data_IF_688673082346
#
_entry.id   IF_688673082346
#
_cell.length_a   1.000
_cell.length_b   1.000
_cell.length_c   1.000
_cell.angle_alpha   90.00
_cell.angle_beta   90.00
_cell.angle_gamma   90.00
#
_symmetry.space_group_name_H-M   'P 1'
#
loop_
_entity.id
_entity.type
_entity.pdbx_description
1 polymer ?
#
# COMPACT_ATOMS: atom_id res chain seq x y z
N UNK A 1 -33.63 -43.33 6.19
CA UNK A 1 -33.27 -41.72 6.71
C UNK A 1 -31.67 -41.79 6.04
N UNK A 2 -31.50 -41.09 4.65
CA UNK A 2 -30.78 -40.62 4.38
C UNK A 2 -30.53 -39.60 2.73
N UNK A 3 -31.81 -38.48 2.83
CA UNK A 3 -32.22 -37.75 1.92
C UNK A 3 -31.87 -36.47 2.42
N UNK A 4 -31.09 -35.80 3.45
CA UNK A 4 -31.87 -34.95 4.33
C UNK A 4 -30.47 -34.36 4.56
N UNK A 5 -29.27 -35.39 4.69
CA UNK A 5 -27.86 -35.47 4.96
C UNK A 5 -27.46 -34.26 3.87
N UNK A 6 -27.11 -34.25 2.52
CA UNK A 6 -26.62 -33.70 1.14
C UNK A 6 -26.83 -32.49 1.15
N UNK A 7 -28.80 -31.99 1.99
CA UNK A 7 -28.46 -30.43 2.13
C UNK A 7 -28.28 -29.75 3.23
N UNK A 8 -28.07 -30.11 4.32
CA UNK A 8 -27.05 -30.02 5.45
C UNK A 8 -25.80 -28.88 4.80
N UNK A 9 -25.00 -29.80 4.30
CA UNK A 9 -23.91 -29.55 3.48
C UNK A 9 -23.75 -27.96 2.91
N UNK A 10 -24.96 -27.82 1.89
CA UNK A 10 -24.89 -26.55 1.28
C UNK A 10 -25.58 -25.38 2.17
N UNK A 11 -25.96 -25.60 3.08
CA UNK A 11 -26.15 -24.17 3.88
C UNK A 11 -24.59 -23.47 4.72
N UNK A 12 -23.71 -24.85 5.21
CA UNK A 12 -22.73 -23.86 5.98
C UNK A 12 -21.52 -23.36 4.68
N UNK A 13 -21.81 -23.62 3.62
CA UNK A 13 -21.23 -23.11 2.50
C UNK A 13 -21.07 -21.85 2.51
N UNK A 14 -22.40 -20.90 3.03
CA UNK A 14 -22.41 -19.30 2.43
C UNK A 14 -22.29 -18.68 3.82
N UNK A 15 -20.88 -18.85 4.55
CA UNK A 15 -19.82 -18.03 5.26
C UNK A 15 -18.99 -17.85 4.26
N UNK A 16 -19.64 -17.27 3.36
CA UNK A 16 -19.25 -15.78 2.22
C UNK A 16 -18.65 -14.75 3.67
N UNK A 17 -17.15 -14.69 3.04
CA UNK A 17 -16.19 -13.43 3.60
C UNK A 17 -17.20 -12.34 3.84
N UNK A 18 -17.88 -11.87 4.84
CA UNK A 18 -18.63 -10.46 5.08
C UNK A 18 -17.45 -9.29 5.39
N UNK A 19 -17.45 -8.89 4.14
CA UNK A 19 -16.67 -7.53 3.87
C UNK A 19 -16.98 -6.79 4.65
N UNK A 20 -15.91 -6.69 5.99
CA UNK A 20 -16.04 -5.55 7.27
C UNK A 20 -16.21 -4.09 6.57
N UNK A 21 -17.36 -3.82 6.19
CA UNK A 21 -17.78 -2.77 5.64
C UNK A 21 -17.55 -1.32 6.57
N UNK A 22 -17.07 -1.81 8.17
CA UNK A 22 -17.10 -0.82 9.06
C UNK A 22 -15.99 0.16 8.60
N UNK A 23 -15.10 -0.20 7.82
CA UNK A 23 -13.85 0.71 7.91
C UNK A 23 -14.19 1.68 6.81
N UNK A 24 -14.07 3.08 7.46
CA UNK A 24 -14.45 4.11 6.47
C UNK A 24 -13.19 4.53 5.60
N UNK A 25 -13.93 4.63 4.37
CA UNK A 25 -12.98 4.49 2.89
C UNK A 25 -12.01 6.21 3.17
N UNK A 26 -12.56 6.90 3.68
CA UNK A 26 -11.92 8.19 3.84
C UNK A 26 -11.18 7.95 4.52
N UNK A 27 -10.91 7.00 5.51
CA UNK A 27 -9.63 7.15 6.15
C UNK A 27 -8.65 6.94 5.82
N UNK A 28 -8.19 6.86 4.67
CA UNK A 28 -6.63 7.30 3.87
C UNK A 28 -6.10 8.49 4.52
N UNK A 29 -4.72 8.41 4.73
CA UNK A 29 -4.09 9.80 5.24
C UNK A 29 -4.48 10.70 4.33
N UNK A 30 -4.13 11.96 5.13
CA UNK A 30 -4.47 13.47 4.54
C UNK A 30 -2.94 13.33 3.53
N UNK A 31 -3.60 14.40 2.53
CA UNK A 31 -2.00 14.69 1.64
C UNK A 31 -1.31 15.48 2.54
N UNK A 32 0.23 15.13 2.86
CA UNK A 32 0.66 15.99 3.49
C UNK A 32 2.35 16.10 3.04
N UNK A 33 3.00 17.19 2.87
CA UNK A 33 4.75 17.60 2.43
C UNK A 33 5.05 17.48 3.36
N UNK A 34 4.97 16.87 4.81
CA UNK A 34 6.43 17.13 5.84
C UNK A 34 6.81 15.81 6.15
N UNK A 35 6.62 14.78 5.69
CA UNK A 35 6.72 13.67 5.53
C UNK A 35 6.20 13.01 7.51
N UNK A 36 5.30 13.34 7.43
CA UNK A 36 4.08 12.47 8.30
C UNK A 36 4.37 11.57 8.98
N UNK A 37 5.23 10.42 8.15
CA UNK A 37 5.19 8.96 7.93
C UNK A 37 3.76 8.43 7.94
N UNK A 38 2.86 8.84 6.62
CA UNK A 38 1.97 7.88 6.72
C UNK A 38 2.18 7.44 5.12
N UNK A 39 0.82 5.98 5.20
CA UNK A 39 1.00 5.52 3.85
C UNK A 39 -0.34 4.53 4.02
N UNK A 40 -1.23 4.76 2.66
CA UNK A 40 -2.49 4.39 2.64
C UNK A 40 -3.16 4.31 0.99
N UNK A 41 -3.83 3.15 0.87
CA UNK A 41 -4.50 2.83 -0.87
C UNK A 41 -5.90 2.30 -0.32
N UNK A 42 -6.05 1.65 -1.53
CA UNK A 42 -7.68 0.93 -2.11
C UNK A 42 -6.56 0.08 -2.20
N UNK A 43 -6.60 -1.29 -2.00
CA UNK A 43 -6.50 -2.86 -3.11
C UNK A 43 -7.77 -3.18 -3.15
N UNK A 44 -8.59 -3.46 -3.97
CA UNK A 44 -9.32 -4.08 -4.49
C UNK A 44 -10.88 -3.68 -4.05
N UNK A 45 -10.56 -2.32 -3.65
CA UNK A 45 -11.84 -1.52 -2.77
C UNK A 45 -11.77 -1.83 -1.45
N UNK A 46 -10.43 -2.00 -0.43
CA UNK A 46 -10.51 -1.87 0.70
C UNK A 46 -9.32 -1.02 1.25
N UNK A 47 -9.02 -0.87 2.44
CA UNK A 47 -8.44 -0.21 2.88
C UNK A 47 -6.72 -0.88 3.04
N UNK A 48 -5.86 -0.22 2.79
CA UNK A 48 -5.17 -0.91 3.22
C UNK A 48 -3.88 0.36 3.73
N UNK A 49 -3.49 0.29 5.15
CA UNK A 49 -2.77 1.24 5.54
C UNK A 49 -1.72 1.02 6.82
N UNK A 50 -0.40 1.80 6.19
CA UNK A 50 0.67 1.44 7.27
C UNK A 50 1.05 2.73 7.50
N UNK A 51 2.15 3.02 8.92
CA UNK A 51 2.61 3.91 9.42
C UNK A 51 1.74 4.24 10.93
N UNK A 52 1.01 5.82 10.20
CA UNK A 52 0.20 6.22 11.07
C UNK A 52 -1.31 6.03 11.91
N UNK A 53 -1.63 5.01 10.96
CA UNK A 53 -2.87 4.17 11.25
C UNK A 53 -2.57 3.11 12.10
N UNK A 54 -1.35 2.78 12.39
CA UNK A 54 -1.09 1.50 13.17
C UNK A 54 -1.70 1.56 14.65
N UNK A 55 -2.18 2.86 15.10
CA UNK A 55 -2.41 2.28 16.89
C UNK A 55 -3.20 1.23 16.89
N UNK A 56 -4.23 0.48 16.19
CA UNK A 56 -4.76 -1.05 16.68
C UNK A 56 -3.69 -2.35 16.38
N UNK A 57 -2.52 -2.10 16.69
CA UNK A 57 -2.09 -3.04 17.13
C UNK A 57 -1.07 -3.45 16.13
N UNK A 58 -0.04 -2.40 16.46
CA UNK A 58 1.70 -2.62 16.28
C UNK A 58 2.39 -3.60 16.99
N UNK A 59 2.53 -4.54 16.18
CA UNK A 59 3.40 -6.33 16.48
C UNK A 59 4.56 -5.51 15.25
N UNK A 60 5.60 -4.91 16.07
CA UNK A 60 6.98 -4.85 15.85
C UNK A 60 7.52 -6.17 14.84
N UNK A 61 7.20 -6.95 15.15
CA UNK A 61 6.86 -8.77 14.79
C UNK A 61 6.76 -8.63 13.12
N UNK A 62 5.91 -7.83 12.93
CA UNK A 62 4.86 -8.30 11.30
C UNK A 62 4.86 -7.03 10.67
N UNK A 63 4.59 -6.06 11.38
CA UNK A 63 4.48 -4.85 10.99
C UNK A 63 5.59 -3.71 10.93
N UNK A 64 5.66 -3.65 9.12
CA UNK A 64 6.96 -2.51 8.80
C UNK A 64 7.13 -1.99 7.61
N UNK A 65 7.79 -0.54 7.51
CA UNK A 65 7.41 0.18 6.25
C UNK A 65 9.00 0.15 5.80
N UNK A 66 9.76 0.37 4.46
CA UNK A 66 11.00 0.00 3.99
C UNK A 66 10.82 1.34 3.07
N UNK A 67 11.16 2.58 3.07
CA UNK A 67 11.72 3.46 1.62
C UNK A 67 12.90 3.74 1.59
N UNK A 68 12.98 2.97 0.08
CA UNK A 68 14.45 3.21 -0.25
C UNK A 68 15.04 4.07 -1.69
N UNK A 69 15.65 4.84 -1.62
CA UNK A 69 15.63 5.82 -2.51
C UNK A 69 17.24 5.25 -2.99
N UNK A 70 17.45 5.27 -4.56
CA UNK A 70 18.42 4.65 -5.07
C UNK A 70 18.61 4.90 -6.17
N UNK A 71 20.10 6.62 -5.81
CA UNK A 71 20.61 8.07 -6.85
C UNK A 71 21.17 7.51 -7.69
N UNK A 72 21.84 6.12 -8.12
CA UNK A 72 22.39 5.58 -9.23
C UNK A 72 21.21 5.23 -10.32
N UNK A 73 20.45 4.52 -9.43
CA UNK A 73 19.24 3.95 -10.21
C UNK A 73 17.85 5.08 -10.77
N UNK A 74 18.20 6.12 -10.19
CA UNK A 74 16.83 6.87 -10.33
C UNK A 74 15.76 6.62 -9.72
N UNK A 75 15.87 5.98 -8.57
CA UNK A 75 14.41 5.03 -8.57
C UNK A 75 13.86 5.02 -6.60
N UNK A 76 13.07 5.00 -6.42
CA UNK A 76 12.37 4.78 -5.05
C UNK A 76 12.15 3.10 -4.84
N UNK A 77 12.37 2.79 -4.33
CA UNK A 77 11.80 1.30 -3.95
C UNK A 77 10.81 1.41 -2.30
N UNK A 78 9.76 0.75 -2.26
CA UNK A 78 8.35 0.59 -1.69
C UNK A 78 8.35 -0.59 -1.11
N UNK A 79 8.45 -0.48 0.25
CA UNK A 79 7.80 -2.24 0.68
C UNK A 79 7.03 -1.58 1.96
N UNK A 80 5.81 -2.23 1.85
CA UNK A 80 5.12 -1.73 2.88
C UNK A 80 4.41 -3.07 3.46
N UNK A 81 4.09 -3.60 4.81
CA UNK A 81 3.60 -4.79 5.57
C UNK A 81 2.98 -4.60 6.65
N UNK A 82 1.97 -4.81 6.76
CA UNK A 82 0.97 -4.54 7.62
C UNK A 82 0.19 -5.86 8.45
N UNK A 83 0.66 -6.85 8.08
CA UNK A 83 0.30 -8.46 8.81
C UNK A 83 1.41 -9.38 8.08
N UNK A 84 1.48 -10.72 8.48
CA UNK A 84 2.14 -11.64 7.68
C UNK A 84 1.69 -11.56 6.57
N UNK A 85 2.44 -12.14 5.44
CA UNK A 85 1.88 -12.33 4.36
C UNK A 85 0.47 -11.21 3.37
N UNK A 86 0.62 -10.04 4.02
CA UNK A 86 0.19 -8.85 3.71
C UNK A 86 0.90 -7.84 3.33
N UNK A 87 1.70 -7.60 2.49
CA UNK A 87 2.69 -6.40 2.06
C UNK A 87 1.99 -5.98 0.62
N UNK A 88 2.44 -5.04 0.37
CA UNK A 88 2.57 -4.48 -1.25
C UNK A 88 3.86 -3.91 -0.83
N UNK A 89 4.57 -4.25 -2.13
CA UNK A 89 5.84 -3.90 -2.68
C UNK A 89 5.58 -2.70 -4.06
N UNK A 90 6.49 -1.79 -4.67
CA UNK A 90 6.13 -1.33 -6.01
C UNK A 90 7.80 -0.39 -5.88
N UNK A 91 8.08 -0.26 -6.91
CA UNK A 91 8.70 1.18 -7.29
C UNK A 91 8.35 2.07 -7.70
N UNK A 92 9.11 3.38 -8.05
CA UNK A 92 8.55 4.47 -8.47
C UNK A 92 10.23 5.30 -9.09
N UNK A 93 9.68 5.23 -10.55
CA UNK A 93 11.18 5.36 -11.79
C UNK A 93 11.88 6.69 -11.55
N UNK A 94 12.18 7.54 -11.61
CA UNK A 94 12.72 8.65 -11.74
C UNK A 94 11.37 9.77 -10.97
N UNK A 95 11.56 9.95 -9.69
CA UNK A 95 11.05 11.01 -8.79
C UNK A 95 11.42 12.03 -8.94
N UNK A 96 10.07 12.93 -9.59
CA UNK A 96 10.49 14.29 -9.98
C UNK A 96 9.07 15.14 -9.18
N UNK A 97 9.63 16.26 -8.11
CA UNK A 97 8.07 16.95 -7.74
C UNK A 97 7.50 17.99 -8.76
N UNK A 98 6.08 17.34 -8.79
CA UNK A 98 5.25 17.80 -9.54
C UNK A 98 5.19 17.44 -10.84
N UNK A 99 5.61 16.19 -11.09
CA UNK A 99 5.54 15.43 -12.13
C UNK A 99 4.88 13.92 -11.78
N UNK A 100 4.23 13.42 -12.64
CA UNK A 100 4.10 12.19 -12.86
C UNK A 100 5.21 10.92 -13.39
N UNK A 101 5.69 10.01 -12.59
CA UNK A 101 6.47 8.88 -12.44
C UNK A 101 6.06 7.63 -12.26
N UNK A 102 6.26 7.01 -13.43
CA UNK A 102 6.43 5.26 -13.63
C UNK A 102 6.08 4.76 -12.55
N UNK A 103 5.14 3.87 -12.13
CA UNK A 103 5.22 3.07 -11.15
C UNK A 103 5.35 1.63 -11.47
N UNK A 104 5.99 0.81 -11.00
CA UNK A 104 6.37 -0.22 -11.47
C UNK A 104 6.63 -1.78 -10.34
N UNK A 105 6.73 -2.98 -11.16
CA UNK A 105 7.31 -4.34 -9.85
C UNK A 105 6.45 -4.32 -8.97
N UNK A 106 4.64 -3.91 -9.15
CA UNK A 106 3.89 -3.70 -8.08
C UNK A 106 3.73 -5.29 -7.75
N UNK A 107 3.91 -5.80 -6.53
CA UNK A 107 3.36 -6.49 -5.70
C UNK A 107 2.15 -6.44 -4.34
N UNK A 108 1.49 -7.12 -4.60
CA UNK A 108 0.53 -7.09 -3.35
C UNK A 108 0.52 -8.72 -2.79
N UNK A 109 0.83 -9.04 -1.70
CA UNK A 109 0.89 -10.27 -1.03
C UNK A 109 1.66 -11.46 -2.07
N UNK A 110 2.75 -10.93 -2.43
CA UNK A 110 3.55 -11.62 -3.93
C UNK A 110 2.86 -12.23 -4.91
N UNK A 111 1.63 -11.41 -5.30
CA UNK A 111 0.88 -11.42 -6.58
C UNK A 111 1.39 -10.47 -7.54
N UNK A 112 2.07 -10.29 -8.49
CA UNK A 112 1.91 -9.14 -9.84
C UNK A 112 0.91 -8.70 -9.80
N UNK A 113 1.37 -6.99 -10.36
CA UNK A 113 -0.29 -6.50 -10.31
C UNK A 113 0.36 -5.48 -11.99
N UNK A 114 -0.33 -4.78 -12.67
CA UNK A 114 -0.05 -4.25 -13.30
C UNK A 114 0.20 -2.83 -13.33
N UNK A 115 1.34 -2.30 -13.73
CA UNK A 115 2.35 -1.01 -13.87
C UNK A 115 1.01 -0.02 -13.70
N UNK A 116 1.55 1.58 -12.53
CA UNK A 116 0.74 2.51 -12.89
C UNK A 116 1.39 3.74 -12.65
N UNK A 117 0.90 4.92 -12.36
CA UNK A 117 1.63 6.38 -12.04
C UNK A 117 1.46 6.92 -10.51
N UNK A 118 2.47 7.65 -10.57
CA UNK A 118 2.71 8.35 -8.93
C UNK A 118 3.03 9.56 -9.33
N UNK A 119 2.05 10.33 -8.95
CA UNK A 119 2.35 11.86 -9.01
C UNK A 119 2.88 12.31 -7.69
N UNK A 120 4.19 12.53 -7.92
CA UNK A 120 5.20 13.23 -6.80
C UNK A 120 4.76 14.59 -6.63
N UNK A 121 3.86 14.42 -5.62
CA UNK A 121 3.50 16.06 -4.72
C UNK A 121 4.44 16.96 -3.85
N UNK A 122 5.45 16.14 -3.32
CA UNK A 122 6.76 16.61 -2.79
C UNK A 122 8.16 15.58 -2.81
N UNK A 123 9.23 16.38 -3.73
CA UNK A 123 10.43 15.68 -3.53
C UNK A 123 11.39 16.33 -2.80
N UNK A 124 12.21 16.33 -1.64
CA UNK A 124 12.99 16.83 -1.06
C UNK A 124 14.14 15.97 -0.29
N UNK A 125 15.79 15.82 -1.77
CA UNK A 125 16.52 14.92 -1.08
C UNK A 125 17.20 15.47 0.02
N UNK A 126 17.16 16.87 0.30
CA UNK A 126 17.93 17.21 1.73
C UNK A 126 17.30 16.69 3.41
N UNK A 127 15.98 17.26 2.95
CA UNK A 127 15.09 16.32 4.03
C UNK A 127 15.00 14.86 4.00
N UNK A 128 15.56 14.12 2.47
CA UNK A 128 14.63 13.10 2.61
C UNK A 128 13.20 12.72 2.59
N UNK A 129 12.21 13.71 2.39
CA UNK A 129 10.85 13.20 2.22
C UNK A 129 10.63 13.53 0.65
N UNK A 130 9.35 12.47 0.53
CA UNK A 130 9.06 11.83 -0.57
C UNK A 130 7.45 12.08 -0.27
N UNK A 131 6.28 12.47 -0.80
CA UNK A 131 4.75 12.57 -1.38
C UNK A 131 4.66 12.19 -2.04
N UNK A 132 3.64 11.22 -2.47
CA UNK A 132 3.02 10.59 -3.64
C UNK A 132 1.69 10.56 -3.48
N UNK A 133 0.76 10.40 -4.78
CA UNK A 133 -0.18 9.72 -4.67
C UNK A 133 0.10 8.49 -5.71
N UNK A 134 -0.36 7.62 -5.48
CA UNK A 134 -0.37 6.63 -6.42
C UNK A 134 -1.46 5.69 -7.40
N UNK A 135 -1.18 4.88 -8.01
CA UNK A 135 -2.32 3.86 -8.14
C UNK A 135 -2.35 3.15 -9.65
N UNK A 136 -3.01 2.02 -10.22
CA UNK A 136 -2.63 1.57 -11.24
C UNK A 136 -4.27 1.37 -11.82
N UNK A 137 -5.23 2.52 -11.62
CA UNK A 137 -6.59 1.98 -12.00
C UNK A 137 -7.71 1.21 -12.29
N UNK A 138 -6.63 0.06 -11.49
CA UNK A 138 -7.42 -1.35 -11.10
C UNK A 138 -7.27 -1.72 -9.82
N UNK A 139 -7.25 -2.44 -9.24
CA UNK A 139 -6.79 -3.51 -8.04
C UNK A 139 -6.11 -2.21 -7.19
N UNK A 140 -5.27 -1.29 -7.46
CA UNK A 140 -4.46 -0.74 -6.75
C UNK A 140 -4.64 0.81 -6.64
N UNK A 141 -5.79 1.69 -6.32
CA UNK A 141 -6.39 2.88 -6.01
C UNK A 141 -6.21 3.58 -5.07
N UNK A 142 -6.13 5.27 -5.33
CA UNK A 142 -5.96 6.30 -4.62
C UNK A 142 -4.97 5.94 -3.33
N UNK A 143 -3.76 5.26 -3.57
CA UNK A 143 -2.85 5.44 -2.95
C UNK A 143 -2.26 6.71 -2.22
N UNK A 144 -1.79 6.50 -1.32
CA UNK A 144 -1.06 8.13 -0.87
C UNK A 144 -0.08 7.60 0.18
N UNK A 145 0.86 8.59 -0.07
CA UNK A 145 1.75 8.29 1.18
C UNK A 145 2.89 9.63 1.22
N UNK A 146 3.17 10.21 2.42
CA UNK A 146 4.44 11.12 3.12
C UNK A 146 4.68 10.32 4.07
N UNK A 147 6.03 10.53 3.62
CA UNK A 147 7.45 9.82 4.28
C UNK A 147 9.05 10.49 3.96
N UNK A 148 9.18 9.91 5.29
CA UNK A 148 10.98 9.90 5.02
C UNK A 148 11.44 8.78 4.91
N UNK A 149 12.24 8.82 3.68
CA UNK A 149 12.71 7.75 2.87
C UNK A 149 14.13 7.53 3.33
N UNK A 150 15.07 6.83 2.87
CA UNK A 150 16.32 6.64 3.36
C UNK A 150 17.18 6.16 2.03
N UNK A 151 18.22 7.09 1.84
CA UNK A 151 19.13 7.09 0.93
C UNK A 151 20.15 5.47 1.18
N UNK A 152 20.16 4.40 -0.05
CA UNK A 152 21.13 3.40 -0.25
C UNK A 152 22.03 3.40 -0.91
N UNK A 153 23.52 3.59 -0.84
CA UNK A 153 24.26 3.64 -1.78
C UNK A 153 24.70 2.30 -1.92
N UNK A 154 24.62 1.92 -3.47
CA UNK A 154 24.81 0.45 -3.80
C UNK A 154 26.54 -0.09 -3.57
#
# INVERSE_FOLDING_TARGET
MKKYILILFSIISFWSCTEDESIDITVLPSVTTTGDNTFGCLMDGWIYVGGRYLNWGHSYVWTYDSFHYYPEEDKLSVNVSVKPDINIHFIILSPQEGKEATLTDIRFRGEELEDGTAFISHFDPELNIISATFGNGKRLTNGRFDIHYTTQQQ
#
